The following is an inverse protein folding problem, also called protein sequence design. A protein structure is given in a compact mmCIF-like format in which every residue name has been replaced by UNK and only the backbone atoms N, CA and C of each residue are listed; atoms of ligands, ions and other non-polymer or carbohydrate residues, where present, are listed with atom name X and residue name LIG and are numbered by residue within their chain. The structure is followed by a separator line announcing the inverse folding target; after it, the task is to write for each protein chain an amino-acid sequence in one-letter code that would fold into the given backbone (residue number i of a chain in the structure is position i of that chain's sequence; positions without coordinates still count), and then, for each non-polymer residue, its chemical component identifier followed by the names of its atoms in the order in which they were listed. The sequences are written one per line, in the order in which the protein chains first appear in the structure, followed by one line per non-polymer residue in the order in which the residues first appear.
data_IF_916946447906
#
_entry.id   IF_916946447906
#
_cell.length_a   1.000
_cell.length_b   1.000
_cell.length_c   1.000
_cell.angle_alpha   90.00
_cell.angle_beta   90.00
_cell.angle_gamma   90.00
#
_symmetry.space_group_name_H-M   'P 1'
#
loop_
_entity.id
_entity.type
_entity.pdbx_description
1 polymer ?
#
# COMPACT_ATOMS: atom_id res chain seq x y z
N UNK A 1 -16.82 -22.47 -30.93
CA UNK A 1 -16.51 -20.96 -30.55
C UNK A 1 -16.81 -21.02 -28.82
N UNK A 2 -17.95 -21.48 -28.57
CA UNK A 2 -18.29 -21.69 -27.03
C UNK A 2 -16.88 -22.20 -25.87
N UNK A 3 -15.79 -23.32 -26.44
CA UNK A 3 -14.93 -23.63 -25.35
C UNK A 3 -13.47 -22.48 -25.73
N UNK A 4 -13.36 -21.80 -26.12
CA UNK A 4 -11.96 -20.76 -26.68
C UNK A 4 -12.60 -19.57 -25.68
N UNK A 5 -14.11 -18.97 -25.44
CA UNK A 5 -14.52 -18.60 -24.27
C UNK A 5 -14.57 -18.89 -23.02
N UNK A 6 -14.49 -20.05 -22.98
CA UNK A 6 -14.73 -20.48 -21.43
C UNK A 6 -12.84 -20.98 -21.02
N UNK A 7 -12.32 -21.14 -22.03
CA UNK A 7 -10.52 -20.99 -21.72
C UNK A 7 -10.19 -19.38 -21.21
N UNK A 8 -10.57 -18.94 -22.21
CA UNK A 8 -9.99 -17.18 -22.32
C UNK A 8 -10.77 -16.67 -20.88
N UNK A 9 -12.10 -17.53 -19.90
CA UNK A 9 -12.35 -16.83 -18.55
C UNK A 9 -11.88 -18.07 -17.65
N UNK A 10 -11.13 -19.30 -18.09
CA UNK A 10 -10.71 -19.62 -16.49
C UNK A 10 -8.84 -19.00 -16.88
N UNK A 11 -8.48 -18.67 -18.15
CA UNK A 11 -7.03 -17.73 -17.94
C UNK A 11 -7.26 -16.62 -16.98
N UNK A 12 -7.92 -16.03 -17.34
CA UNK A 12 -8.41 -14.66 -16.91
C UNK A 12 -8.75 -14.67 -15.30
N UNK A 13 -8.96 -15.59 -14.68
CA UNK A 13 -9.68 -16.12 -13.28
C UNK A 13 -8.06 -16.95 -12.82
N UNK A 14 -7.13 -17.26 -13.31
CA UNK A 14 -6.01 -17.88 -12.96
C UNK A 14 -5.13 -16.88 -12.96
N UNK A 15 -5.15 -15.66 -13.59
CA UNK A 15 -4.39 -14.22 -13.24
C UNK A 15 -5.01 -13.10 -12.44
N UNK A 16 -6.43 -13.24 -12.30
CA UNK A 16 -7.01 -12.50 -10.93
C UNK A 16 -6.46 -12.82 -9.35
N UNK A 17 -5.40 -13.55 -9.20
CA UNK A 17 -4.52 -14.05 -7.81
C UNK A 17 -3.73 -13.00 -7.40
N UNK A 18 -3.12 -12.07 -7.97
CA UNK A 18 -2.13 -11.38 -7.64
C UNK A 18 -2.43 -10.46 -6.94
N UNK A 19 -3.83 -9.96 -6.29
CA UNK A 19 -3.87 -8.32 -5.18
C UNK A 19 -4.11 -9.13 -3.79
N UNK A 20 -3.14 -9.76 -3.04
CA UNK A 20 -2.94 -9.69 -1.91
C UNK A 20 -1.41 -8.99 -1.85
N UNK A 21 -1.53 -7.39 -0.99
CA UNK A 21 -0.80 -6.58 -0.85
C UNK A 21 -0.69 -6.77 0.64
N UNK A 22 0.61 -7.70 1.00
CA UNK A 22 1.15 -7.90 2.54
C UNK A 22 1.15 -6.11 3.43
N UNK A 23 0.63 -6.91 4.58
CA UNK A 23 1.24 -5.59 5.84
C UNK A 23 2.18 -5.23 5.52
N UNK A 24 2.56 -3.90 5.32
CA UNK A 24 4.04 -3.11 5.40
C UNK A 24 3.63 -2.26 6.73
N UNK A 25 4.32 -2.89 7.53
CA UNK A 25 4.97 -2.17 9.08
C UNK A 25 5.91 -1.83 9.17
N UNK A 26 4.95 -0.07 9.25
CA UNK A 26 6.67 1.33 8.91
C UNK A 26 6.44 1.59 9.98
N UNK A 27 7.84 1.81 10.57
CA UNK A 27 8.09 2.35 11.92
C UNK A 27 8.67 4.11 11.92
N UNK A 28 8.33 5.11 11.94
CA UNK A 28 8.65 6.60 12.01
C UNK A 28 9.33 7.06 13.76
N UNK A 29 10.56 7.37 13.61
CA UNK A 29 10.54 7.43 15.09
C UNK A 29 11.35 9.25 14.78
N UNK A 30 10.74 9.88 15.91
CA UNK A 30 10.78 11.32 15.66
C UNK A 30 10.67 11.99 17.16
N UNK A 31 10.61 13.05 17.63
CA UNK A 31 10.53 13.24 18.99
C UNK A 31 9.19 13.64 19.32
N UNK A 32 8.41 13.41 19.81
CA UNK A 32 7.28 13.12 20.47
C UNK A 32 7.06 14.32 21.09
N UNK A 33 8.26 14.61 22.22
CA UNK A 33 7.36 15.58 23.09
C UNK A 33 9.01 16.43 23.55
N UNK A 34 9.32 17.86 24.38
CA UNK A 34 9.93 18.53 24.14
C UNK A 34 10.19 19.37 23.54
N UNK A 35 11.59 20.56 22.80
CA UNK A 35 12.12 21.95 22.38
C UNK A 35 11.42 21.19 21.01
N UNK A 36 11.67 19.94 20.45
CA UNK A 36 11.76 19.76 19.09
C UNK A 36 10.79 19.12 18.64
N UNK A 37 9.76 18.94 19.54
CA UNK A 37 8.52 18.28 19.13
C UNK A 37 7.71 18.42 18.01
N UNK A 38 7.76 19.93 17.07
CA UNK A 38 7.23 20.43 15.97
C UNK A 38 8.38 19.67 15.24
N UNK A 39 9.51 19.04 14.59
CA UNK A 39 10.23 18.74 13.82
C UNK A 39 9.67 16.96 13.79
N UNK A 40 9.32 16.89 14.78
CA UNK A 40 8.70 15.08 15.37
C UNK A 40 7.10 14.92 14.46
N UNK A 41 6.45 15.79 14.91
CA UNK A 41 5.08 16.07 14.30
C UNK A 41 5.52 15.96 12.58
N UNK A 42 6.59 16.89 12.19
CA UNK A 42 6.09 17.00 10.96
C UNK A 42 6.71 15.81 10.13
N UNK A 43 7.85 15.11 11.04
CA UNK A 43 8.25 13.35 10.20
C UNK A 43 7.25 12.74 10.04
N UNK A 44 5.99 12.73 11.87
CA UNK A 44 4.94 11.80 11.53
C UNK A 44 4.14 12.05 10.29
N UNK A 45 3.75 13.29 10.38
CA UNK A 45 2.65 13.82 9.65
C UNK A 45 3.11 13.67 8.14
N UNK A 46 4.33 13.91 7.76
CA UNK A 46 4.93 13.63 6.27
C UNK A 46 4.96 12.28 5.73
N UNK A 47 5.32 11.61 6.90
CA UNK A 47 5.35 9.91 6.52
C UNK A 47 3.78 9.19 6.41
N UNK A 48 3.15 9.72 7.06
CA UNK A 48 1.47 9.31 7.21
C UNK A 48 0.69 10.11 5.33
N UNK A 49 1.17 10.89 5.54
CA UNK A 49 0.82 11.45 4.23
C UNK A 49 1.59 10.34 2.74
N UNK A 50 2.29 9.94 3.20
CA UNK A 50 3.44 8.99 2.26
C UNK A 50 3.03 7.97 1.99
N UNK A 51 2.78 7.35 3.14
CA UNK A 51 2.43 6.07 3.49
C UNK A 51 0.58 6.09 2.54
N UNK A 52 -0.32 7.28 2.94
CA UNK A 52 -1.70 7.68 2.31
C UNK A 52 -1.20 7.16 0.35
N UNK A 53 -1.03 7.97 0.15
CA UNK A 53 -0.42 8.00 -1.37
C UNK A 53 -0.26 6.83 -1.82
N UNK A 54 1.15 5.80 -1.58
CA UNK A 54 1.44 5.11 -1.65
C UNK A 54 0.13 4.14 -1.87
N UNK A 55 -0.95 3.52 -0.86
CA UNK A 55 -1.29 3.06 -0.34
C UNK A 55 -2.85 3.39 -1.89
N UNK A 56 -2.99 4.74 -1.95
CA UNK A 56 -3.65 4.76 -3.30
C UNK A 56 -3.78 4.42 -4.03
N UNK A 57 -1.76 4.56 -4.18
CA UNK A 57 -1.69 3.99 -5.99
C UNK A 57 -1.13 2.35 -6.07
N UNK A 58 -2.03 1.82 -5.08
CA UNK A 58 -1.77 0.33 -5.11
C UNK A 58 -0.95 -0.35 -4.31
N UNK A 59 -0.33 0.34 -3.72
CA UNK A 59 1.12 -0.24 -2.68
C UNK A 59 2.46 -0.55 -3.86
N UNK A 60 2.78 -1.39 -3.67
CA UNK A 60 3.96 -2.26 -4.13
C UNK A 60 3.54 -3.40 -4.45
#
# INVERSE_FOLDING_TARGET
MKGKTLLAGCIALSLSHMAFAEDIKVAVVGAMSGPVAQYGDQEFTGAEQAIADINAKGGN
#
